data_IF_090958438118
#
_entry.id   IF_090958438118
#
_cell.length_a   1.000
_cell.length_b   1.000
_cell.length_c   1.000
_cell.angle_alpha   90.00
_cell.angle_beta   90.00
_cell.angle_gamma   90.00
#
_symmetry.space_group_name_H-M   'P 1'
#
loop_
_entity.id
_entity.type
_entity.pdbx_description
1 polymer ?
#
# COMPACT_ATOMS: atom_id res chain seq x y z
N UNK A 1 20.13 -24.28 1.46
CA UNK A 1 19.54 -25.91 1.05
C UNK A 1 18.90 -25.79 3.11
N UNK A 2 17.79 -25.64 3.20
CA UNK A 2 17.03 -25.54 4.34
C UNK A 2 16.72 -27.42 4.16
N UNK A 3 17.43 -27.73 5.39
CA UNK A 3 17.07 -29.46 5.80
C UNK A 3 15.45 -29.31 6.04
N UNK A 4 14.79 -29.69 5.57
CA UNK A 4 13.23 -30.34 5.94
C UNK A 4 13.76 -31.04 6.98
N UNK A 5 13.41 -31.05 8.07
CA UNK A 5 13.37 -31.75 9.15
C UNK A 5 11.85 -32.17 8.93
N UNK A 6 12.00 -33.60 8.39
CA UNK A 6 10.36 -34.01 8.34
C UNK A 6 10.11 -34.98 9.68
N UNK A 7 9.13 -33.52 10.08
CA UNK A 7 8.25 -34.17 11.47
C UNK A 7 8.04 -35.37 11.73
N UNK A 8 9.05 -35.85 12.33
CA UNK A 8 8.58 -36.79 13.35
C UNK A 8 7.63 -37.08 14.38
N UNK A 9 6.88 -35.75 14.28
CA UNK A 9 5.58 -35.59 15.09
C UNK A 9 4.38 -35.84 14.52
N UNK A 10 4.25 -35.50 12.94
CA UNK A 10 3.25 -35.93 12.14
C UNK A 10 2.94 -37.57 11.96
N UNK A 11 3.65 -38.57 12.70
CA UNK A 11 3.47 -39.90 12.91
C UNK A 11 2.62 -40.12 13.97
N UNK A 12 2.89 -39.25 14.98
CA UNK A 12 2.07 -39.45 15.97
C UNK A 12 0.61 -38.69 16.62
N UNK A 13 0.79 -38.29 15.14
CA UNK A 13 -1.31 -37.13 15.40
C UNK A 13 -1.77 -38.33 14.56
N UNK A 14 -1.48 -38.60 13.08
CA UNK A 14 -2.31 -39.71 12.61
C UNK A 14 -2.42 -41.15 13.09
N UNK A 15 -1.20 -41.90 14.05
CA UNK A 15 -1.63 -42.45 14.95
C UNK A 15 -2.91 -42.52 16.03
N UNK A 16 -3.45 -41.27 16.71
CA UNK A 16 -4.21 -41.11 17.23
C UNK A 16 -5.80 -41.23 17.16
N UNK A 17 -5.65 -41.60 15.89
CA UNK A 17 -7.35 -42.19 15.89
C UNK A 17 -7.20 -43.56 14.72
N UNK A 18 -5.99 -44.24 15.09
CA UNK A 18 -5.73 -45.64 14.41
C UNK A 18 -4.87 -46.38 15.67
N UNK A 19 -5.86 -46.85 16.94
CA UNK A 19 -5.81 -47.46 17.76
C UNK A 19 -4.80 -47.47 18.62
N UNK A 20 -4.78 -47.69 19.88
CA UNK A 20 -3.58 -47.84 21.15
C UNK A 20 -2.78 -46.32 21.57
N UNK A 21 -3.69 -45.78 22.15
CA UNK A 21 -3.36 -45.40 23.87
C UNK A 21 -4.03 -43.92 24.06
N UNK A 22 -4.90 -44.83 25.25
CA UNK A 22 -6.22 -43.60 25.23
C UNK A 22 -5.85 -42.64 26.60
N UNK A 23 -4.70 -42.48 26.51
CA UNK A 23 -4.11 -41.30 27.32
C UNK A 23 -4.24 -40.04 27.51
N UNK A 24 -5.01 -38.80 28.16
CA UNK A 24 -5.73 -37.79 28.28
C UNK A 24 -4.55 -36.35 28.07
N UNK A 25 -4.59 -35.69 27.13
CA UNK A 25 -3.32 -34.69 26.62
C UNK A 25 -3.35 -33.88 27.63
N UNK A 26 -4.44 -33.40 28.50
CA UNK A 26 -4.15 -32.82 29.64
C UNK A 26 -4.07 -33.12 30.47
N UNK A 27 -4.10 -34.46 30.92
CA UNK A 27 -3.53 -34.59 32.75
C UNK A 27 -2.83 -36.27 32.23
N UNK A 28 -2.76 -36.58 31.36
CA UNK A 28 -1.51 -37.92 31.08
C UNK A 28 -2.13 -39.66 31.26
N UNK A 29 -3.86 -39.55 32.30
CA UNK A 29 -4.48 -39.98 32.71
C UNK A 29 -5.38 -40.99 31.38
N UNK A 30 -5.51 -42.62 31.89
CA UNK A 30 -6.16 -43.44 30.69
C UNK A 30 -7.38 -43.38 30.81
N UNK A 31 -7.98 -42.03 30.71
CA UNK A 31 -9.64 -42.28 31.60
C UNK A 31 -10.38 -41.27 30.47
N UNK A 32 -10.21 -41.33 29.26
CA UNK A 32 -11.03 -40.91 27.61
C UNK A 32 -12.24 -41.92 26.93
N UNK A 33 -13.69 -41.16 27.73
CA UNK A 33 -14.63 -42.14 27.39
C UNK A 33 -15.49 -41.47 26.01
N UNK A 34 -15.82 -41.96 25.62
CA UNK A 34 -17.12 -41.71 24.13
C UNK A 34 -18.02 -41.05 25.02
N UNK A 35 -17.94 -39.47 24.12
CA UNK A 35 -19.40 -38.88 24.75
C UNK A 35 -19.96 -37.89 23.59
N UNK A 36 -21.22 -38.22 23.13
CA UNK A 36 -21.65 -37.55 22.15
C UNK A 36 -21.27 -37.67 20.95
N UNK A 37 -21.96 -37.39 19.43
CA UNK A 37 -21.45 -36.73 18.50
C UNK A 37 -21.51 -35.18 18.49
N UNK A 38 -20.74 -35.16 17.95
CA UNK A 38 -20.32 -33.70 16.91
C UNK A 38 -20.25 -33.30 15.63
N UNK A 39 -21.38 -32.64 14.71
CA UNK A 39 -20.98 -32.45 12.89
C UNK A 39 -20.13 -34.10 12.78
N UNK A 40 -21.58 -34.85 13.03
CA UNK A 40 -21.09 -36.18 12.44
C UNK A 40 -19.67 -37.11 13.32
N UNK A 41 -18.93 -36.61 13.88
CA UNK A 41 -17.78 -37.19 14.34
C UNK A 41 -18.03 -37.57 16.14
N UNK A 42 -17.28 -38.44 16.22
CA UNK A 42 -17.53 -39.00 17.73
C UNK A 42 -16.56 -38.16 18.93
N UNK A 43 -17.17 -37.60 20.04
CA UNK A 43 -16.25 -36.83 20.89
C UNK A 43 -16.10 -37.78 22.07
N UNK A 44 -15.02 -37.90 22.58
CA UNK A 44 -14.60 -37.93 23.74
C UNK A 44 -13.81 -37.33 24.47
N UNK A 45 -14.26 -37.55 25.75
CA UNK A 45 -14.48 -36.52 27.21
C UNK A 45 -13.08 -37.40 28.67
N UNK A 46 -12.72 -36.84 28.82
CA UNK A 46 -11.96 -37.27 29.50
C UNK A 46 -12.57 -37.19 31.63
N UNK A 47 -13.02 -38.39 31.89
CA UNK A 47 -13.67 -38.42 32.86
C UNK A 47 -13.09 -37.95 34.43
N UNK A 48 -11.70 -38.39 34.46
CA UNK A 48 -10.50 -37.74 35.28
C UNK A 48 -10.57 -35.80 35.21
N UNK A 49 -10.12 -35.31 34.16
CA UNK A 49 -10.32 -33.88 33.88
C UNK A 49 -11.60 -33.03 33.42
N UNK A 50 -12.35 -33.49 33.48
CA UNK A 50 -13.63 -33.19 32.38
C UNK A 50 -13.30 -32.30 30.92
N UNK A 51 -12.23 -32.63 30.62
CA UNK A 51 -12.16 -31.60 29.20
C UNK A 51 -12.19 -32.52 28.35
N UNK A 52 -13.01 -32.18 27.22
CA UNK A 52 -13.05 -32.91 26.04
C UNK A 52 -11.95 -33.16 25.05
N UNK A 53 -11.42 -34.10 24.45
CA UNK A 53 -10.73 -33.88 23.34
C UNK A 53 -11.23 -33.10 22.31
N UNK A 54 -9.96 -32.16 21.63
CA UNK A 54 -10.21 -31.64 20.23
C UNK A 54 -10.56 -32.42 19.34
N UNK A 55 -11.45 -32.15 18.54
CA UNK A 55 -11.77 -33.09 17.12
C UNK A 55 -10.95 -32.93 16.02
N UNK A 56 -9.96 -31.79 16.15
CA UNK A 56 -8.85 -31.65 14.84
C UNK A 56 -8.01 -30.61 15.63
N UNK A 57 -6.56 -31.00 15.35
CA UNK A 57 -6.14 -29.56 15.14
C UNK A 57 -6.13 -28.52 15.13
N UNK A 58 -6.46 -27.55 15.69
CA UNK A 58 -6.64 -26.30 16.06
C UNK A 58 -5.78 -25.15 14.86
N UNK A 59 -6.33 -24.58 13.69
CA UNK A 59 -5.69 -24.07 13.01
C UNK A 59 -4.80 -23.07 13.74
N UNK A 60 -3.69 -22.87 12.92
CA UNK A 60 -3.01 -21.45 13.65
C UNK A 60 -3.00 -20.01 13.47
N UNK A 61 -3.23 -19.27 14.14
CA UNK A 61 -4.06 -17.79 13.85
C UNK A 61 -3.26 -17.03 12.90
N UNK A 62 -2.15 -17.26 12.39
CA UNK A 62 -0.95 -16.13 11.54
C UNK A 62 -1.17 -16.81 10.68
N UNK A 63 -0.82 -17.78 10.22
CA UNK A 63 -1.23 -18.78 9.51
C UNK A 63 -2.29 -18.69 8.38
N UNK A 64 -3.68 -19.21 9.12
CA UNK A 64 -4.49 -18.61 8.72
C UNK A 64 -4.67 -16.91 8.14
N UNK A 65 -4.14 -15.98 8.71
CA UNK A 65 -4.13 -14.76 8.20
C UNK A 65 -3.00 -14.90 6.71
N UNK A 66 -2.35 -15.14 7.06
CA UNK A 66 -1.27 -15.22 5.88
C UNK A 66 -1.91 -16.10 4.82
N UNK A 67 -2.73 -17.26 5.05
CA UNK A 67 -3.58 -17.31 3.72
C UNK A 67 -4.33 -17.20 3.40
N UNK A 68 -4.67 -16.08 4.18
CA UNK A 68 -6.40 -14.78 3.57
C UNK A 68 -5.50 -14.16 3.03
N UNK A 69 -5.04 -13.22 3.42
CA UNK A 69 -4.11 -12.09 3.06
C UNK A 69 -2.86 -12.09 1.69
N UNK A 70 -2.48 -13.39 1.36
CA UNK A 70 -1.05 -13.54 0.35
C UNK A 70 -1.74 -14.38 -0.46
N UNK A 71 -2.70 -15.58 0.11
CA UNK A 71 -2.78 -16.48 -0.61
C UNK A 71 -4.16 -16.57 -1.16
N UNK A 72 -5.38 -15.47 -1.27
CA UNK A 72 -6.21 -14.64 -1.58
C UNK A 72 -7.36 -15.90 -1.15
N UNK A 73 -7.19 -16.74 0.31
CA UNK A 73 -8.04 -17.48 0.16
C UNK A 73 -9.70 -17.18 0.94
N UNK A 74 -10.84 -17.31 0.74
CA UNK A 74 -11.85 -16.94 1.45
C UNK A 74 -12.05 -17.54 2.68
N UNK A 75 -12.95 -17.06 3.52
CA UNK A 75 -13.43 -17.78 4.91
C UNK A 75 -14.09 -19.35 4.60
N UNK A 76 -14.54 -19.39 3.63
CA UNK A 76 -15.11 -20.96 3.35
C UNK A 76 -14.33 -21.48 3.40
N UNK A 77 -13.31 -21.36 1.93
CA UNK A 77 -12.61 -22.39 1.70
C UNK A 77 -11.65 -22.71 2.65
N UNK A 78 -11.09 -21.78 3.58
CA UNK A 78 -10.54 -21.91 5.19
C UNK A 78 -11.09 -22.23 6.11
N UNK A 79 -12.78 -22.57 6.01
CA UNK A 79 -13.57 -23.16 6.71
C UNK A 79 -13.81 -24.67 6.27
N UNK A 80 -13.83 -25.24 5.21
CA UNK A 80 -13.81 -26.11 4.37
C UNK A 80 -12.34 -27.09 4.78
N UNK A 81 -11.07 -26.02 4.49
CA UNK A 81 -9.79 -26.65 4.49
C UNK A 81 -9.77 -27.25 6.42
N UNK A 82 -9.52 -26.42 6.83
CA UNK A 82 -9.85 -26.84 8.67
C UNK A 82 -10.99 -27.65 9.20
N UNK A 83 -12.01 -27.68 8.22
CA UNK A 83 -13.21 -28.88 8.91
C UNK A 83 -13.93 -27.91 9.97
N UNK A 84 -14.00 -26.65 9.65
CA UNK A 84 -14.54 -25.89 11.23
C UNK A 84 -15.47 -24.70 10.17
N UNK A 85 -16.26 -23.80 11.47
CA UNK A 85 -17.13 -22.98 10.61
C UNK A 85 -16.94 -21.92 10.49
N UNK A 86 -17.52 -21.17 9.06
CA UNK A 86 -17.11 -19.76 8.75
C UNK A 86 -16.83 -18.69 10.11
N UNK A 87 -17.35 -18.66 10.59
CA UNK A 87 -17.60 -18.01 12.36
C UNK A 87 -16.19 -18.67 12.90
N UNK A 88 -15.97 -19.24 13.12
CA UNK A 88 -14.70 -19.68 13.63
C UNK A 88 -13.38 -19.29 12.99
N UNK A 89 -13.14 -19.35 11.53
CA UNK A 89 -12.48 -18.57 11.11
C UNK A 89 -12.00 -17.31 10.93
N UNK A 90 -13.47 -16.59 10.87
CA UNK A 90 -13.59 -15.23 11.21
C UNK A 90 -13.05 -14.70 12.82
N UNK A 91 -13.49 -15.42 13.87
CA UNK A 91 -12.89 -15.05 15.11
C UNK A 91 -11.58 -15.32 15.39
N UNK A 92 -10.97 -16.09 14.77
CA UNK A 92 -8.88 -16.77 14.76
C UNK A 92 -8.81 -15.56 13.43
N UNK A 93 -8.83 -15.15 12.35
CA UNK A 93 -8.19 -14.02 11.58
C UNK A 93 -8.06 -12.74 12.27
N UNK A 94 -9.20 -12.36 12.99
CA UNK A 94 -8.61 -11.57 14.26
C UNK A 94 -8.07 -11.57 15.40
N UNK A 95 -7.57 -12.59 15.31
CA UNK A 95 -6.39 -12.90 16.54
C UNK A 95 -4.69 -12.98 15.76
N UNK A 96 -4.76 -13.34 14.55
CA UNK A 96 -3.57 -13.26 14.04
C UNK A 96 -3.07 -12.55 13.66
N UNK A 97 -1.91 -12.31 13.62
CA UNK A 97 -0.74 -10.93 13.66
C UNK A 97 0.37 -11.46 12.66
N UNK A 98 0.59 -10.88 11.65
CA UNK A 98 1.61 -11.28 10.66
C UNK A 98 2.74 -10.03 10.94
N UNK A 99 3.86 -10.47 11.11
CA UNK A 99 4.84 -9.42 12.03
C UNK A 99 5.65 -9.15 10.94
N UNK A 100 6.62 -7.93 10.40
CA UNK A 100 7.49 -7.24 9.81
C UNK A 100 8.91 -8.16 10.01
N UNK A 101 8.96 -8.77 9.37
CA UNK A 101 10.35 -10.11 9.44
C UNK A 101 11.76 -8.91 8.99
N UNK A 102 11.54 -7.75 9.44
CA UNK A 102 12.76 -6.80 9.06
C UNK A 102 12.90 -6.04 10.08
N UNK A 103 13.84 -5.42 10.79
CA UNK A 103 14.11 -4.33 12.07
C UNK A 103 13.88 -3.04 10.51
N UNK A 104 13.79 -2.42 10.75
CA UNK A 104 13.42 -0.85 9.86
C UNK A 104 15.30 -0.35 10.09
N UNK A 105 15.68 -0.34 8.97
CA UNK A 105 16.83 0.68 8.95
C UNK A 105 16.65 1.93 9.62
N UNK A 106 18.00 2.24 10.06
CA UNK A 106 17.96 3.64 10.98
C UNK A 106 17.63 5.28 9.56
N UNK A 107 18.23 4.51 8.59
CA UNK A 107 18.04 5.83 7.18
C UNK A 107 16.97 5.43 6.46
N UNK A 108 16.04 6.39 5.76
CA UNK A 108 15.42 6.18 5.36
C UNK A 108 15.36 7.10 4.32
N UNK A 109 14.89 7.03 2.39
CA UNK A 109 14.28 7.57 1.69
C UNK A 109 12.84 7.28 1.67
N UNK A 110 11.59 8.44 1.86
CA UNK A 110 10.26 8.49 1.87
C UNK A 110 9.92 8.64 0.71
N UNK A 111 9.26 6.98 0.45
CA UNK A 111 7.84 7.38 -0.60
C UNK A 111 7.04 7.64 -0.03
N UNK A 112 5.79 8.71 -0.16
CA UNK A 112 4.67 8.57 0.34
C UNK A 112 3.82 9.06 -0.25
N UNK A 113 2.54 8.39 -0.49
CA UNK A 113 1.43 8.39 -0.97
C UNK A 113 -0.23 8.05 -0.33
N UNK A 114 -1.20 8.25 -1.01
CA UNK A 114 -2.42 8.13 -0.13
C UNK A 114 -3.32 7.02 -1.10
N UNK A 115 -4.14 5.94 -0.58
CA UNK A 115 -4.88 5.61 -1.31
C UNK A 115 -5.80 5.07 -1.17
N UNK A 116 -7.26 5.14 -1.59
CA UNK A 116 -8.98 5.30 -1.44
C UNK A 116 -9.38 4.11 -1.46
N UNK A 117 -10.48 3.72 -0.70
CA UNK A 117 -10.88 2.56 -0.57
C UNK A 117 -12.58 3.17 -0.83
N UNK A 118 -13.33 3.53 -1.90
CA UNK A 118 -14.42 3.98 -1.88
C UNK A 118 -14.40 5.80 -1.50
N UNK A 119 -15.72 5.58 -0.90
CA UNK A 119 -15.74 7.49 0.16
C UNK A 119 -16.11 6.35 1.10
N UNK A 120 -15.13 5.63 2.00
CA UNK A 120 -15.18 5.28 3.69
C UNK A 120 -14.07 5.65 4.52
N UNK A 121 -12.89 5.32 3.46
CA UNK A 121 -11.75 5.59 3.83
C UNK A 121 -10.85 6.00 3.37
N UNK A 122 -9.32 6.39 3.57
CA UNK A 122 -8.22 6.20 2.82
C UNK A 122 -7.01 6.11 3.90
N UNK A 123 -6.11 5.47 3.39
CA UNK A 123 -4.56 5.36 4.03
C UNK A 123 -3.22 6.06 3.29
N UNK A 124 -2.72 6.66 4.11
CA UNK A 124 -1.76 7.47 3.89
C UNK A 124 -0.54 6.32 4.15
N UNK A 125 0.70 5.94 3.49
CA UNK A 125 1.67 5.01 3.57
C UNK A 125 2.96 5.48 3.41
N UNK A 126 3.98 5.39 4.28
CA UNK A 126 5.28 5.70 4.10
C UNK A 126 6.09 4.84 4.09
N UNK A 127 6.81 4.36 2.52
CA UNK A 127 7.71 3.50 2.31
C UNK A 127 9.12 4.27 2.18
N UNK A 128 10.21 3.44 2.98
CA UNK A 128 11.28 3.57 2.93
C UNK A 128 12.22 2.86 1.26
N UNK A 129 12.05 3.73 0.35
CA UNK A 129 12.47 3.02 -0.90
C UNK A 129 13.95 1.77 -0.99
N UNK A 130 14.80 2.55 -0.07
CA UNK A 130 16.18 1.43 0.17
C UNK A 130 16.15 0.08 0.86
N UNK A 131 14.81 -0.64 0.99
CA UNK A 131 14.34 -1.96 0.88
C UNK A 131 13.15 -2.27 1.18
N UNK A 132 12.31 -1.69 0.93
CA UNK A 132 10.69 -1.52 0.66
C UNK A 132 10.08 -1.70 1.64
N UNK A 133 10.62 -1.33 2.91
CA UNK A 133 9.73 -1.42 4.18
C UNK A 133 8.35 -0.59 4.35
N UNK A 134 7.48 -0.68 4.71
CA UNK A 134 6.67 0.27 5.01
C UNK A 134 6.74 0.42 6.68
N UNK A 135 6.89 2.09 6.94
CA UNK A 135 7.13 2.48 7.92
C UNK A 135 6.53 3.33 9.07
N UNK A 136 5.43 3.47 8.38
CA UNK A 136 4.20 4.07 8.79
C UNK A 136 3.06 3.87 7.86
N UNK A 137 2.05 3.84 8.66
CA UNK A 137 1.01 3.98 8.48
C UNK A 137 -0.48 5.05 8.79
N UNK A 138 -1.18 5.49 8.24
CA UNK A 138 -2.22 6.52 9.00
C UNK A 138 -3.41 6.59 8.27
N UNK A 139 -4.63 6.25 8.68
CA UNK A 139 -5.76 6.18 8.26
C UNK A 139 -6.58 8.00 8.11
N UNK A 140 -6.78 7.97 6.97
CA UNK A 140 -6.98 9.70 6.84
C UNK A 140 -8.66 9.73 6.24
N UNK A 141 -9.36 10.68 6.46
CA UNK A 141 -10.56 10.95 5.93
C UNK A 141 -10.37 11.59 4.44
N UNK A 142 -9.28 13.10 4.54
CA UNK A 142 -8.90 13.55 2.93
C UNK A 142 -7.22 13.53 3.25
N UNK A 143 -6.65 14.16 2.38
CA UNK A 143 -5.10 14.52 2.31
C UNK A 143 -4.74 15.88 2.80
N UNK A 144 -4.12 16.11 3.62
CA UNK A 144 -3.65 17.19 3.75
C UNK A 144 -1.80 17.76 4.11
N UNK A 145 -1.60 18.37 3.87
CA UNK A 145 0.26 18.68 4.11
C UNK A 145 0.18 18.88 5.41
N UNK A 146 -0.85 18.49 6.62
CA UNK A 146 -0.86 18.68 8.32
C UNK A 146 -0.48 17.23 8.27
N UNK A 147 -1.40 16.65 7.94
CA UNK A 147 -1.08 14.90 7.95
C UNK A 147 0.13 14.35 7.88
N UNK A 148 0.65 14.68 6.24
CA UNK A 148 1.72 14.56 5.87
C UNK A 148 2.61 14.89 6.76
N UNK A 149 2.89 15.65 7.32
CA UNK A 149 3.96 16.58 8.70
C UNK A 149 4.02 15.31 9.82
N UNK A 150 2.67 15.05 10.10
CA UNK A 150 2.60 14.46 11.10
C UNK A 150 3.43 12.81 11.26
N UNK A 151 3.11 12.55 9.87
CA UNK A 151 3.51 10.94 9.14
C UNK A 151 4.74 11.02 9.31
N UNK A 152 5.72 12.15 8.68
CA UNK A 152 6.87 12.21 8.82
C UNK A 152 7.57 12.38 10.20
N UNK A 153 7.00 12.95 10.74
CA UNK A 153 7.17 13.71 12.67
C UNK A 153 7.11 11.84 13.28
N UNK A 154 6.44 11.31 12.92
CA UNK A 154 6.28 10.03 13.66
C UNK A 154 7.26 9.07 13.12
N UNK A 155 7.64 9.36 11.74
CA UNK A 155 9.01 8.38 11.20
C UNK A 155 10.09 8.41 11.97
N UNK A 156 10.41 10.05 12.37
CA UNK A 156 11.59 10.37 13.00
C UNK A 156 11.25 10.11 14.57
N UNK A 157 10.51 10.31 15.11
CA UNK A 157 10.40 9.61 16.32
C UNK A 157 10.11 8.04 16.49
N UNK A 158 10.30 7.47 15.54
CA UNK A 158 10.99 6.15 15.31
C UNK A 158 12.53 5.74 15.39
N UNK A 159 12.91 6.99 15.54
CA UNK A 159 14.66 6.85 15.56
C UNK A 159 14.95 6.54 13.87
N UNK A 160 14.20 6.72 12.89
CA UNK A 160 14.88 6.99 11.10
C UNK A 160 15.11 8.26 10.75
N UNK A 161 16.57 8.65 10.42
CA UNK A 161 16.82 9.31 9.91
C UNK A 161 16.17 9.52 8.25
N UNK A 162 15.88 10.50 7.80
CA UNK A 162 15.13 10.62 6.68
C UNK A 162 16.09 11.71 5.78
N UNK A 163 16.68 11.31 4.69
CA UNK A 163 17.46 11.66 3.76
C UNK A 163 16.58 12.12 2.82
N UNK A 164 15.51 11.82 2.32
CA UNK A 164 14.93 12.20 0.79
C UNK A 164 13.40 11.83 1.18
N UNK A 165 12.83 12.90 0.29
CA UNK A 165 10.88 12.47 0.13
C UNK A 165 10.92 12.55 -1.19
N UNK A 166 9.84 11.68 -1.35
CA UNK A 166 9.33 11.80 -2.55
C UNK A 166 7.61 11.25 -2.68
N UNK A 167 7.23 12.31 -3.03
CA UNK A 167 5.58 12.36 -3.19
C UNK A 167 4.96 12.82 -4.08
N UNK A 168 3.41 12.61 -4.55
CA UNK A 168 2.72 13.41 -5.63
C UNK A 168 2.54 15.07 -5.06
N UNK A 169 2.70 16.29 -5.89
CA UNK A 169 2.79 17.40 -5.85
C UNK A 169 2.25 18.67 -4.43
N UNK A 170 1.66 17.52 -3.94
CA UNK A 170 0.91 18.08 -2.72
C UNK A 170 1.87 19.71 -2.30
N UNK A 171 0.99 20.68 -2.25
CA UNK A 171 1.24 21.94 -1.96
C UNK A 171 1.78 22.15 -0.65
N UNK A 172 3.02 22.21 -0.51
CA UNK A 172 3.64 22.68 1.27
C UNK A 172 4.10 21.55 1.82
N UNK A 173 4.62 20.43 1.13
CA UNK A 173 5.47 19.36 2.19
C UNK A 173 6.82 19.85 1.89
N UNK A 174 7.50 20.25 0.82
CA UNK A 174 8.81 21.07 0.28
C UNK A 174 9.29 21.86 1.26
N UNK A 175 8.22 22.97 1.96
CA UNK A 175 8.42 24.04 2.85
C UNK A 175 8.16 23.56 4.47
N UNK A 176 7.66 22.34 4.44
CA UNK A 176 7.81 22.07 6.19
C UNK A 176 8.95 21.50 6.42
N UNK A 177 9.79 20.74 5.50
CA UNK A 177 10.92 20.27 5.42
C UNK A 177 12.25 20.79 4.52
N UNK A 178 12.62 21.81 4.54
CA UNK A 178 13.55 22.31 3.48
C UNK A 178 14.36 22.27 3.58
N UNK A 179 15.24 21.49 4.89
CA UNK A 179 16.50 20.50 4.74
C UNK A 179 16.77 19.30 4.33
N UNK A 180 15.57 18.66 3.43
CA UNK A 180 15.40 17.47 3.43
C UNK A 180 15.11 17.12 1.53
N UNK A 181 16.00 16.97 0.93
CA UNK A 181 16.12 17.09 -0.46
C UNK A 181 14.23 16.47 -0.92
N UNK A 182 13.17 16.74 -1.49
CA UNK A 182 11.96 16.82 -1.89
C UNK A 182 12.01 16.34 -3.75
N UNK A 183 11.75 15.48 -3.98
CA UNK A 183 11.03 14.85 -5.29
C UNK A 183 10.03 14.73 -5.33
N UNK A 184 9.38 15.31 -6.82
CA UNK A 184 7.94 15.33 -6.95
C UNK A 184 8.35 14.59 -7.89
N UNK A 185 7.19 13.74 -8.05
CA UNK A 185 6.90 12.43 -8.45
C UNK A 185 6.91 13.26 -10.25
N UNK A 186 7.44 12.44 -10.97
CA UNK A 186 7.57 12.33 -12.53
C UNK A 186 6.44 12.08 -13.38
N UNK A 187 5.62 10.60 -12.40
CA UNK A 187 4.71 10.30 -13.00
C UNK A 187 3.12 10.57 -12.57
N UNK A 188 3.10 11.14 -11.30
CA UNK A 188 2.09 12.28 -10.91
C UNK A 188 2.24 13.59 -12.02
N UNK A 189 3.91 14.11 -12.27
CA UNK A 189 3.22 15.26 -12.75
C UNK A 189 3.35 15.00 -14.26
N UNK A 190 3.66 13.79 -15.19
CA UNK A 190 2.81 13.66 -16.22
C UNK A 190 1.78 13.21 -16.18
N UNK A 191 0.95 12.88 -15.53
CA UNK A 191 -0.51 12.15 -15.11
C UNK A 191 -1.43 14.01 -15.32
N UNK A 192 -0.69 14.63 -14.63
CA UNK A 192 -1.07 16.23 -14.35
C UNK A 192 -1.55 16.91 -15.93
N UNK A 193 -0.60 16.64 -16.58
CA UNK A 193 -0.37 16.87 -17.97
C UNK A 193 -1.33 16.63 -19.05
N UNK A 194 -1.48 15.12 -19.11
CA UNK A 194 -2.31 14.16 -19.34
C UNK A 194 -4.13 14.72 -19.44
N UNK A 195 -4.20 15.21 -18.04
CA UNK A 195 -5.38 15.95 -17.41
C UNK A 195 -5.94 17.04 -17.76
N UNK A 196 -4.40 17.86 -18.45
CA UNK A 196 -4.81 19.46 -18.47
C UNK A 196 -5.18 19.15 -20.18
N UNK A 197 -4.54 18.55 -21.27
CA UNK A 197 -4.11 18.47 -22.43
C UNK A 197 -5.00 17.53 -23.22
N UNK A 198 -5.68 16.03 -22.35
CA UNK A 198 -6.24 14.90 -23.15
C UNK A 198 -4.87 13.96 -23.70
N UNK A 199 -5.20 12.95 -23.79
CA UNK A 199 -4.09 12.12 -24.43
C UNK A 199 -3.80 12.47 -26.09
N UNK A 200 -4.83 13.02 -26.36
CA UNK A 200 -4.91 13.78 -28.18
C UNK A 200 -4.88 15.50 -28.50
N UNK A 201 -3.99 15.73 -28.04
CA UNK A 201 -4.34 17.56 -27.93
C UNK A 201 -3.97 17.71 -29.26
N UNK A 202 -5.17 18.74 -29.79
CA UNK A 202 -5.12 19.43 -30.98
C UNK A 202 -4.70 20.10 -31.37
N UNK A 203 -4.55 21.29 -30.77
CA UNK A 203 -3.34 22.47 -31.07
C UNK A 203 -1.72 21.86 -31.15
N UNK A 204 -1.18 22.65 -32.15
CA UNK A 204 0.57 22.01 -32.43
C UNK A 204 1.10 22.33 -30.69
N UNK A 205 0.81 23.51 -29.92
CA UNK A 205 1.69 23.90 -29.07
C UNK A 205 0.55 23.01 -27.97
N UNK A 206 -0.63 22.09 -27.60
CA UNK A 206 -0.74 21.32 -26.52
C UNK A 206 0.04 19.83 -27.19
N UNK A 207 0.38 19.71 -28.48
CA UNK A 207 1.17 18.39 -29.36
C UNK A 207 2.94 18.40 -28.45
N UNK A 208 3.43 19.59 -28.76
CA UNK A 208 4.34 20.26 -28.26
C UNK A 208 4.69 20.08 -27.20
N UNK A 209 3.78 20.81 -26.08
CA UNK A 209 3.93 20.42 -24.56
C UNK A 209 3.76 18.95 -24.29
N UNK A 210 2.94 18.50 -24.56
CA UNK A 210 2.78 16.84 -23.58
C UNK A 210 3.78 16.20 -24.33
N UNK A 211 4.49 16.40 -25.62
CA UNK A 211 5.84 15.45 -25.48
C UNK A 211 6.86 16.04 -25.07
N UNK A 212 6.99 17.23 -24.46
CA UNK A 212 8.11 17.38 -23.44
C UNK A 212 7.27 16.92 -22.01
N UNK A 213 6.57 16.80 -21.55
CA UNK A 213 6.11 16.12 -20.41
C UNK A 213 6.02 14.53 -20.60
N UNK A 214 5.77 13.96 -21.86
CA UNK A 214 6.06 12.59 -22.10
C UNK A 214 7.91 12.27 -21.48
N UNK A 215 8.70 12.75 -22.28
CA UNK A 215 10.06 12.77 -22.45
C UNK A 215 10.88 13.17 -20.98
N UNK A 216 10.07 13.38 -19.97
CA UNK A 216 10.16 13.48 -18.40
C UNK A 216 10.94 12.62 -17.80
N UNK A 217 11.21 11.34 -18.04
CA UNK A 217 12.04 10.33 -17.49
C UNK A 217 13.40 10.28 -18.28
N UNK A 218 13.62 10.49 -19.01
CA UNK A 218 14.53 10.49 -20.09
C UNK A 218 15.30 11.51 -20.37
N UNK A 219 15.08 12.59 -20.33
CA UNK A 219 15.81 14.43 -20.29
C UNK A 219 16.40 14.39 -18.99
N UNK A 220 17.57 14.68 -18.98
CA UNK A 220 18.57 15.16 -17.93
C UNK A 220 17.54 16.86 -17.50
N UNK A 221 18.26 17.10 -16.14
CA UNK A 221 17.23 18.19 -15.76
C UNK A 221 17.63 19.58 -16.23
N UNK A 222 18.70 20.04 -16.96
CA UNK A 222 19.22 21.30 -17.84
C UNK A 222 18.09 21.08 -18.94
N UNK A 223 18.54 19.95 -19.95
CA UNK A 223 18.07 19.67 -21.38
C UNK A 223 16.77 20.05 -21.09
N UNK A 224 15.76 19.55 -20.26
CA UNK A 224 14.40 19.66 -19.91
C UNK A 224 13.86 20.75 -19.76
N UNK A 225 14.64 21.65 -18.66
CA UNK A 225 14.60 23.32 -18.46
C UNK A 225 14.21 24.18 -19.82
N UNK A 226 15.73 23.97 -20.66
CA UNK A 226 15.90 24.55 -21.77
C UNK A 226 14.42 24.19 -22.55
N UNK A 227 14.03 23.17 -22.97
CA UNK A 227 13.14 22.67 -23.74
C UNK A 227 11.84 23.26 -23.91
N UNK A 228 11.33 23.16 -22.73
CA UNK A 228 10.05 23.79 -21.48
C UNK A 228 10.36 25.42 -21.94
N UNK A 229 11.43 25.96 -21.41
CA UNK A 229 11.64 27.45 -21.51
C UNK A 229 11.57 27.71 -23.56
N UNK A 230 12.63 27.12 -23.90
CA UNK A 230 11.74 27.37 -25.88
C UNK A 230 10.26 27.11 -25.80
N UNK A 231 9.54 26.47 -25.94
CA UNK A 231 8.36 26.06 -26.32
C UNK A 231 7.78 27.23 -25.32
N UNK A 232 7.84 28.05 -24.34
CA UNK A 232 7.29 29.11 -23.43
C UNK A 232 7.63 30.26 -24.64
N UNK A 233 8.71 30.47 -24.84
CA UNK A 233 9.13 31.71 -25.63
C UNK A 233 8.08 31.39 -27.18
N UNK A 234 8.05 29.89 -27.50
CA UNK A 234 7.43 30.01 -28.99
C UNK A 234 5.86 30.19 -29.34
N UNK A 235 5.64 29.61 -27.74
CA UNK A 235 3.90 29.66 -27.57
C UNK A 235 3.01 30.96 -26.74
N UNK A 236 4.25 31.67 -26.24
CA UNK A 236 3.69 32.41 -25.20
C UNK A 236 2.75 33.68 -25.96
N UNK A 237 2.44 34.12 -27.11
CA UNK A 237 1.66 34.90 -27.30
C UNK A 237 0.23 34.36 -26.94
N UNK A 238 0.17 32.75 -28.13
CA UNK A 238 -0.74 32.08 -28.12
C UNK A 238 -1.56 31.95 -27.09
N UNK A 239 -0.33 31.34 -26.28
CA UNK A 239 -0.83 30.89 -24.53
C UNK A 239 -1.39 32.32 -23.71
N UNK A 240 -1.34 33.73 -24.32
CA UNK A 240 -1.86 34.36 -23.94
C UNK A 240 -2.90 34.99 -24.45
N UNK A 241 -3.37 34.83 -25.84
CA UNK A 241 -5.01 35.24 -26.15
C UNK A 241 -6.03 35.46 -25.40
N UNK A 242 -6.59 36.11 -25.55
CA UNK A 242 -7.90 36.52 -24.89
C UNK A 242 -9.35 36.32 -25.43
N UNK A 243 -10.26 35.75 -25.13
CA UNK A 243 -11.31 35.50 -24.94
C UNK A 243 -12.83 36.81 -24.49
N UNK A 244 -13.46 37.08 -25.21
CA UNK A 244 -14.49 37.84 -24.62
C UNK A 244 -15.63 37.52 -24.65
N UNK A 245 -16.71 37.78 -23.75
CA UNK A 245 -17.74 37.79 -23.27
C UNK A 245 -18.76 38.66 -24.86
N UNK A 246 -19.95 38.53 -25.71
CA UNK A 246 -20.69 39.29 -26.50
C UNK A 246 -20.99 40.23 -26.16
N UNK A 247 -20.58 41.12 -24.51
CA UNK A 247 -21.28 42.39 -24.25
C UNK A 247 -19.65 43.04 -24.14
N UNK A 248 -18.60 42.11 -24.10
CA UNK A 248 -16.91 43.05 -24.14
C UNK A 248 -16.82 43.33 -22.62
N UNK A 249 -17.64 42.70 -21.56
CA UNK A 249 -17.32 43.02 -20.09
C UNK A 249 -16.50 41.95 -19.51
N UNK A 250 -16.62 41.26 -20.28
CA UNK A 250 -16.10 39.82 -19.33
C UNK A 250 -14.74 39.24 -20.36
N UNK A 251 -13.72 38.87 -20.27
CA UNK A 251 -12.30 38.50 -20.74
C UNK A 251 -12.21 36.90 -20.04
N UNK A 252 -11.19 35.82 -20.84
CA UNK A 252 -10.80 34.95 -20.24
C UNK A 252 -9.59 34.32 -21.23
N UNK A 253 -8.58 33.80 -20.48
CA UNK A 253 -7.78 32.84 -21.50
C UNK A 253 -8.20 32.13 -22.20
N UNK A 254 -8.31 31.98 -23.92
CA UNK A 254 -8.66 31.06 -24.91
C UNK A 254 -8.36 29.81 -24.29
N UNK A 255 -6.86 29.82 -23.48
CA UNK A 255 -6.30 28.29 -23.86
C UNK A 255 -5.99 28.12 -22.18
N UNK A 256 -7.01 27.87 -21.49
CA UNK A 256 -6.68 27.70 -19.70
C UNK A 256 -6.60 26.86 -19.69
N UNK A 257 -7.15 25.34 -20.10
CA UNK A 257 -5.94 24.10 -19.44
C UNK A 257 -4.76 24.49 -20.49
N UNK A 258 -4.21 24.56 -21.63
CA UNK A 258 -2.86 23.75 -22.08
C UNK A 258 -2.02 25.19 -21.23
N UNK A 259 -2.54 26.50 -20.52
CA UNK A 259 -1.84 27.31 -19.56
C UNK A 259 -1.67 26.67 -18.40
N UNK A 260 -2.93 26.03 -17.59
CA UNK A 260 -2.42 25.47 -16.67
C UNK A 260 -1.80 23.93 -16.84
N UNK A 261 -1.44 23.23 -17.86
CA UNK A 261 -0.47 22.84 -18.06
C UNK A 261 0.97 22.86 -17.67
N UNK A 262 1.07 23.88 -18.99
CA UNK A 262 2.83 24.49 -18.61
C UNK A 262 3.02 25.18 -17.15
N UNK A 263 1.88 25.94 -16.56
CA UNK A 263 2.02 26.56 -15.40
C UNK A 263 2.00 25.92 -14.21
N UNK A 264 1.85 24.19 -14.39
CA UNK A 264 2.08 22.86 -13.17
C UNK A 264 3.72 22.57 -13.51
N UNK A 265 4.22 22.32 -14.95
CA UNK A 265 5.86 22.14 -14.95
C UNK A 265 6.38 23.04 -14.68
N UNK A 266 6.01 23.95 -15.04
CA UNK A 266 6.44 25.36 -14.61
C UNK A 266 7.11 25.54 -13.13
N UNK A 267 5.89 25.52 -12.31
CA UNK A 267 5.94 25.31 -10.66
C UNK A 267 6.45 24.43 -10.13
N UNK A 268 6.75 22.96 -10.39
CA UNK A 268 7.17 21.98 -10.23
C UNK A 268 8.65 21.81 -10.56
N UNK A 269 8.93 22.78 -11.46
CA UNK A 269 10.23 21.93 -12.20
C UNK A 269 11.45 21.76 -10.84
N UNK A 270 11.32 22.89 -10.57
CA UNK A 270 12.40 22.92 -9.02
C UNK A 270 12.64 21.28 -8.51
N UNK A 271 11.92 20.55 -8.55
CA UNK A 271 11.65 19.42 -8.10
C UNK A 271 11.19 17.96 -8.68
N UNK A 272 11.67 18.74 -9.85
CA UNK A 272 11.17 17.44 -11.13
C UNK A 272 12.31 16.45 -11.15
N UNK A 273 13.62 17.11 -10.83
CA UNK A 273 15.18 16.57 -11.02
C UNK A 273 15.70 16.50 -10.08
N UNK A 274 15.38 16.81 -8.51
CA UNK A 274 15.89 16.80 -7.28
C UNK A 274 16.95 15.32 -7.29
N UNK A 275 16.25 14.12 -7.30
CA UNK A 275 17.15 13.01 -7.68
C UNK A 275 18.22 12.77 -8.34
N UNK A 276 18.64 13.79 -9.69
CA UNK A 276 19.53 14.46 -9.86
C UNK A 276 20.55 14.51 -9.50
N UNK A 277 20.44 15.70 -8.97
CA UNK A 277 21.10 16.42 -7.98
C UNK A 277 21.81 15.87 -6.30
N UNK A 278 21.36 14.66 -6.23
CA UNK A 278 21.44 13.44 -4.82
C UNK A 278 21.29 12.01 -5.35
N UNK A 279 21.88 12.42 -6.23
CA UNK A 279 22.29 10.72 -7.04
C UNK A 279 23.22 9.47 -5.71
N UNK A 280 23.91 10.18 -5.11
CA UNK A 280 24.48 9.75 -3.80
C UNK A 280 23.00 8.74 -2.94
N UNK A 281 22.36 9.27 -2.45
CA UNK A 281 21.50 9.11 -1.67
C UNK A 281 20.54 7.78 -2.46
N UNK A 282 20.21 7.58 -3.69
CA UNK A 282 19.61 6.56 -4.42
C UNK A 282 18.30 6.83 -4.35
N UNK A 283 17.83 8.31 -4.28
CA UNK A 283 15.89 8.74 -4.12
C UNK A 283 15.73 8.42 -5.30
N UNK A 284 13.96 7.99 -5.26
CA UNK A 284 13.40 7.63 -6.65
C UNK A 284 12.89 8.83 -7.12
N UNK A 285 12.82 9.04 -8.34
CA UNK A 285 11.97 10.18 -9.23
C UNK A 285 10.38 9.72 -9.10
N UNK A 286 9.73 8.49 -8.66
CA UNK A 286 8.26 8.15 -8.87
C UNK A 286 8.09 7.72 -7.78
N UNK A 287 6.75 7.21 -7.16
CA UNK A 287 6.44 6.82 -6.31
C UNK A 287 5.80 5.17 -7.05
N UNK A 288 5.86 4.99 -8.15
CA UNK A 288 5.45 3.77 -8.66
C UNK A 288 5.96 2.39 -7.72
N UNK A 289 6.83 2.43 -7.07
CA UNK A 289 7.14 1.47 -5.80
C UNK A 289 5.61 1.18 -4.83
N UNK A 290 5.19 2.32 -4.18
CA UNK A 290 4.31 2.44 -3.64
C UNK A 290 2.85 2.06 -4.23
N UNK A 291 2.61 2.32 -5.11
CA UNK A 291 1.12 2.49 -6.27
C UNK A 291 1.34 1.07 -6.72
N UNK A 292 2.42 0.22 -6.91
CA UNK A 292 2.58 -0.86 -7.23
C UNK A 292 2.13 -1.76 -5.99
N UNK A 293 1.97 -1.53 -4.97
CA UNK A 293 1.73 -1.54 -3.47
C UNK A 293 0.46 -1.82 -3.30
N UNK A 294 0.07 -0.44 -3.52
CA UNK A 294 -1.50 -0.35 -3.43
C UNK A 294 -2.29 -1.11 -4.55
N UNK A 295 -1.98 -1.49 -5.46
CA UNK A 295 -2.42 -2.37 -6.79
C UNK A 295 -2.34 -3.58 -5.96
N UNK A 296 -1.43 -4.25 -5.39
CA UNK A 296 -1.25 -5.65 -5.06
C UNK A 296 -2.38 -5.62 -4.05
N UNK A 297 -2.65 -4.76 -2.99
CA UNK A 297 -3.63 -5.22 -2.56
C UNK A 297 -4.55 -4.60 -2.57
N UNK A 298 -5.21 -4.09 -3.08
CA UNK A 298 -6.53 -3.54 -3.83
C UNK A 298 -6.78 -5.09 -4.51
N UNK A 299 -5.65 -5.95 -5.36
CA UNK A 299 -6.03 -6.67 -6.05
C UNK A 299 -6.17 -7.74 -4.94
N UNK A 300 -5.59 -7.98 -3.55
CA UNK A 300 -6.23 -8.89 -2.63
C UNK A 300 -7.54 -8.85 -2.13
N UNK A 301 -7.66 -7.88 -1.65
CA UNK A 301 -8.86 -7.02 -1.61
C UNK A 301 -10.13 -7.54 -1.93
N UNK A 302 -9.73 -7.61 -3.18
CA UNK A 302 -11.43 -8.03 -4.61
C UNK A 302 -11.08 -9.29 -4.14
N UNK A 303 -10.65 -9.86 -4.05
CA UNK A 303 -11.21 -11.44 -3.69
C UNK A 303 -11.89 -11.82 -2.25
N UNK A 304 -12.25 -10.65 -1.58
CA UNK A 304 -13.02 -10.60 -0.26
C UNK A 304 -14.06 -9.98 -0.86
N UNK A 305 -15.08 -9.91 -1.22
CA UNK A 305 -16.19 -8.80 -1.83
C UNK A 305 -17.00 -8.68 -0.57
N UNK A 306 -17.61 -7.42 -0.37
CA UNK A 306 -18.31 -7.59 1.07
C UNK A 306 -17.71 -7.29 2.52
N UNK A 307 -16.86 -7.65 2.72
CA UNK A 307 -15.73 -7.40 3.75
C UNK A 307 -15.89 -5.83 4.48
N UNK A 308 -16.50 -5.72 6.04
CA UNK A 308 -16.86 -4.78 6.71
C UNK A 308 -15.50 -3.77 6.99
N UNK A 309 -15.74 -2.86 7.39
CA UNK A 309 -14.41 -2.17 7.47
C UNK A 309 -13.71 -2.47 8.43
N UNK A 310 -13.82 -2.74 9.49
CA UNK A 310 -12.72 -3.35 10.34
C UNK A 310 -12.48 -4.48 9.83
N UNK A 311 -12.96 -5.63 9.41
CA UNK A 311 -12.02 -6.44 8.91
C UNK A 311 -11.29 -6.07 7.89
N UNK A 312 -11.61 -4.90 6.75
CA UNK A 312 -10.59 -4.48 6.06
C UNK A 312 -9.44 -3.86 6.24
N UNK A 313 -9.68 -2.69 7.48
CA UNK A 313 -8.36 -2.51 8.36
C UNK A 313 -7.62 -3.62 8.48
N UNK A 314 -7.99 -4.54 9.45
CA UNK A 314 -7.37 -5.67 10.38
C UNK A 314 -6.31 -6.21 8.59
N UNK A 315 -6.97 -6.19 7.18
CA UNK A 315 -6.33 -6.97 6.37
C UNK A 315 -5.29 -6.03 6.07
N UNK A 316 -5.94 -4.93 5.71
CA UNK A 316 -4.48 -3.76 5.60
C UNK A 316 -3.24 -3.73 6.58
N UNK A 317 -3.83 -3.52 7.26
CA UNK A 317 -2.63 -3.36 8.74
C UNK A 317 -1.99 -4.22 8.45
N UNK A 318 -2.07 -5.67 8.49
CA UNK A 318 -1.38 -7.08 7.88
C UNK A 318 -0.58 -6.88 7.09
N UNK A 319 -1.06 -6.81 6.04
CA UNK A 319 -0.53 -6.13 4.61
C UNK A 319 0.50 -5.03 4.60
N UNK A 320 0.70 -4.41 5.35
CA UNK A 320 1.91 -3.38 5.55
C UNK A 320 2.25 -3.96 6.39
N UNK A 321 2.22 -4.99 7.74
CA UNK A 321 2.82 -5.30 9.01
C UNK A 321 2.68 -4.19 10.04
N UNK A 322 2.29 -3.07 9.75
CA UNK A 322 2.56 -1.54 10.22
C UNK A 322 1.85 -1.33 12.00
#
# INVERSE_FOLDING_TARGET
MIKIAESSYLWYFQRFFTNVHQKCPFCLKNTLTKNGRKNGRQRYKCSHCNKYLPLSKRPDNDELLHQYIHHKQTCAQLAQQHQCSIKTIQRRLKKGRLKQTQAPKPVANIIMDTTYFGRAFSVMVFMNSLDGSIVHTQYVAYETAALYHQGLLAVIDKGMDIQSITADGFKGIAALFPDIPFQMCQFHQQQTIRRYLTGRPKSEAGKALKQIADHIFEADAQAFTDTLRQWYEQYKDYLNELSYSEDGKKKWYTHKRLRSAYHSLKRNLPYLFTFEQNRELAMPNTTNRLEGKFGELKNKIRCHAGMSMETKRLFIDNFFGV
#
